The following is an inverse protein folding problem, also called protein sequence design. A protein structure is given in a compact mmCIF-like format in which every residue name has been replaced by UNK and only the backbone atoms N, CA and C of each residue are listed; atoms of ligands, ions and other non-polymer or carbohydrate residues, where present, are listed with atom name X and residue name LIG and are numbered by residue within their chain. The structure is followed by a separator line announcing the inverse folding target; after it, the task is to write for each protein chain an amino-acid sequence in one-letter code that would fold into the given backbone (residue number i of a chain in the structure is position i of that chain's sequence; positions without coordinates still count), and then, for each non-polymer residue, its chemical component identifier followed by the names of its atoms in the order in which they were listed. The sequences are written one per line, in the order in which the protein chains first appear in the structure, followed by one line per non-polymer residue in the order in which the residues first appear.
data_IF_518291120699
#
_entry.id   IF_518291120699
#
_cell.length_a   1.000
_cell.length_b   1.000
_cell.length_c   1.000
_cell.angle_alpha   90.00
_cell.angle_beta   90.00
_cell.angle_gamma   90.00
#
_symmetry.space_group_name_H-M   'P 1'
#
loop_
_entity.id
_entity.type
_entity.pdbx_description
1 polymer ?
#
# COMPACT_ATOMS: atom_id res chain seq x y z
N UNK A 1 38.21 6.83 -20.04
CA UNK A 1 38.17 5.47 -21.15
C UNK A 1 37.87 4.14 -20.31
N UNK A 2 38.62 3.42 -19.08
CA UNK A 2 38.11 2.62 -18.38
C UNK A 2 36.80 2.51 -17.00
N UNK A 3 36.39 3.79 -16.80
CA UNK A 3 35.03 3.96 -16.31
C UNK A 3 34.13 3.67 -16.76
N UNK A 4 33.82 3.52 -18.53
CA UNK A 4 32.57 3.21 -19.17
C UNK A 4 32.80 1.53 -19.16
N UNK A 5 33.86 0.63 -19.16
CA UNK A 5 33.87 -0.49 -19.58
C UNK A 5 33.72 -1.12 -18.49
N UNK A 6 34.09 -0.56 -17.20
CA UNK A 6 33.49 -0.77 -15.58
C UNK A 6 31.80 -1.20 -15.07
N UNK A 7 31.29 0.05 -15.98
CA UNK A 7 29.97 0.41 -15.75
C UNK A 7 29.25 -0.76 -16.21
N UNK A 8 29.84 -0.70 -17.84
CA UNK A 8 29.05 -1.53 -18.88
C UNK A 8 28.51 -3.02 -18.37
N UNK A 9 29.07 -4.24 -17.63
CA UNK A 9 28.97 -5.07 -16.73
C UNK A 9 28.16 -4.71 -15.17
N UNK A 10 27.91 -4.08 -15.14
CA UNK A 10 27.90 -3.60 -13.82
C UNK A 10 26.14 -2.89 -14.33
N UNK A 11 25.27 -2.54 -14.93
CA UNK A 11 24.82 -2.17 -16.08
C UNK A 11 23.26 -3.17 -16.43
N UNK A 12 24.39 -4.19 -17.20
CA UNK A 12 24.17 -5.74 -17.17
C UNK A 12 23.36 -6.06 -16.51
N UNK A 13 23.99 -6.34 -14.70
CA UNK A 13 23.66 -6.58 -13.91
C UNK A 13 22.08 -6.19 -13.22
N UNK A 14 22.46 -5.13 -13.27
CA UNK A 14 20.85 -3.81 -12.25
C UNK A 14 19.90 -4.04 -13.24
N UNK A 15 19.93 -4.41 -14.53
CA UNK A 15 18.65 -4.73 -14.86
C UNK A 15 17.55 -5.61 -14.78
N UNK A 16 18.36 -6.83 -14.54
CA UNK A 16 17.54 -7.86 -13.77
C UNK A 16 16.89 -7.34 -12.55
N UNK A 17 18.05 -6.98 -11.76
CA UNK A 17 17.64 -6.24 -9.98
C UNK A 17 16.46 -5.34 -9.99
N UNK A 18 16.69 -4.34 -11.00
CA UNK A 18 15.49 -3.28 -11.18
C UNK A 18 13.83 -3.91 -11.40
N UNK A 19 14.16 -4.72 -12.49
CA UNK A 19 13.23 -6.04 -13.10
C UNK A 19 12.43 -6.10 -12.23
N UNK A 20 13.31 -7.03 -11.11
CA UNK A 20 12.28 -7.82 -10.30
C UNK A 20 12.04 -6.78 -8.76
N UNK A 21 12.66 -5.68 -9.01
CA UNK A 21 12.46 -4.66 -7.94
C UNK A 21 10.87 -3.78 -8.10
N UNK A 22 10.72 -3.69 -9.57
CA UNK A 22 9.59 -3.47 -10.41
C UNK A 22 8.20 -4.50 -10.34
N UNK A 23 8.48 -5.82 -9.91
CA UNK A 23 7.61 -7.04 -10.15
C UNK A 23 6.98 -7.36 -8.54
N UNK A 24 7.95 -6.81 -7.69
CA UNK A 24 7.96 -6.70 -6.50
C UNK A 24 6.97 -5.70 -6.18
N UNK A 25 7.29 -4.66 -6.20
CA UNK A 25 6.36 -3.04 -6.38
C UNK A 25 4.75 -3.12 -6.65
N UNK A 26 5.02 -3.46 -8.18
CA UNK A 26 3.37 -4.18 -8.83
C UNK A 26 2.64 -5.01 -7.60
N UNK A 27 3.47 -5.55 -7.02
CA UNK A 27 3.00 -7.00 -6.36
C UNK A 27 2.29 -6.51 -4.96
N UNK A 28 3.13 -5.37 -4.70
CA UNK A 28 3.00 -4.67 -3.47
C UNK A 28 1.50 -3.58 -3.75
N UNK A 29 1.62 -2.70 -4.49
CA UNK A 29 0.61 -2.05 -4.91
C UNK A 29 -0.67 -2.72 -4.75
N UNK A 30 -0.49 -4.28 -5.46
CA UNK A 30 -1.17 -4.57 -5.37
C UNK A 30 -2.66 -5.25 -4.35
N UNK A 31 -1.30 -5.50 -3.51
CA UNK A 31 -1.73 -6.21 -2.70
C UNK A 31 -2.53 -5.01 -1.35
N UNK A 32 -1.41 -4.23 -1.65
CA UNK A 32 -2.39 -2.58 -0.21
C UNK A 32 -3.66 -2.73 -0.91
N UNK A 33 -3.50 -1.88 -2.42
CA UNK A 33 -4.95 -1.91 -2.78
C UNK A 33 -5.90 -2.83 -2.32
N UNK A 34 -5.88 -4.51 -2.71
CA UNK A 34 -6.73 -4.98 -2.54
C UNK A 34 -6.74 -5.10 -0.99
N UNK A 35 -5.94 -5.08 -0.59
CA UNK A 35 -6.54 -5.23 1.21
C UNK A 35 -7.08 -3.86 1.49
N UNK A 36 -6.85 -2.47 1.05
CA UNK A 36 -7.61 -1.08 1.08
C UNK A 36 -9.16 -1.66 0.85
N UNK A 37 -9.52 -2.52 -0.08
CA UNK A 37 -10.70 -2.38 -0.66
C UNK A 37 -11.36 -3.34 0.22
N UNK A 38 -10.66 -4.36 0.64
CA UNK A 38 -11.47 -5.57 1.66
C UNK A 38 -11.84 -4.57 3.21
N UNK A 39 -10.58 -3.75 3.47
CA UNK A 39 -10.99 -2.52 4.35
C UNK A 39 -11.42 -2.08 4.33
N UNK A 40 -12.21 -1.21 3.22
CA UNK A 40 -13.04 -0.34 3.12
C UNK A 40 -14.47 -1.20 2.85
N UNK A 41 -14.67 -2.22 2.74
CA UNK A 41 -15.72 -2.50 2.37
C UNK A 41 -16.34 -2.93 4.00
N UNK A 42 -15.39 -3.76 4.94
CA UNK A 42 -15.55 -4.33 6.02
C UNK A 42 -16.16 -2.69 7.14
N UNK A 43 -15.54 -1.91 6.76
CA UNK A 43 -15.63 -0.55 7.62
C UNK A 43 -17.06 -0.36 7.23
N UNK A 44 -17.55 -0.35 6.10
CA UNK A 44 -18.72 0.48 5.19
C UNK A 44 -19.91 -0.51 5.78
N UNK A 45 -19.37 -1.84 5.53
CA UNK A 45 -20.68 -2.62 6.19
C UNK A 45 -20.95 -2.70 7.85
N UNK A 46 -20.11 -2.31 8.82
CA UNK A 46 -20.07 -2.03 9.81
C UNK A 46 -20.71 -0.76 10.42
N UNK A 47 -20.32 0.54 9.53
CA UNK A 47 -21.32 1.35 9.75
C UNK A 47 -22.67 1.62 9.25
N UNK A 48 -22.88 0.83 8.47
CA UNK A 48 -24.45 0.22 7.79
C UNK A 48 -24.84 -0.46 8.66
N UNK A 49 -24.71 -1.40 9.36
CA UNK A 49 -25.06 -2.29 10.41
C UNK A 49 -25.16 -1.39 11.65
N UNK A 50 -24.40 -0.52 11.95
CA UNK A 50 -24.81 0.90 13.16
C UNK A 50 -25.62 1.51 12.86
N UNK A 51 -26.07 2.21 11.53
CA UNK A 51 -26.91 3.30 11.22
C UNK A 51 -28.11 2.67 11.42
N UNK A 52 -28.52 1.41 10.70
CA UNK A 52 -29.52 0.46 10.81
C UNK A 52 -30.04 -0.01 12.55
N UNK A 53 -28.94 -0.31 13.55
CA UNK A 53 -29.01 -0.29 14.90
C UNK A 53 -29.69 0.61 15.63
N UNK A 54 -28.88 2.22 15.10
CA UNK A 54 -29.64 3.15 15.57
C UNK A 54 -30.76 3.58 14.88
N UNK A 55 -31.22 3.19 13.79
CA UNK A 55 -33.02 3.32 13.44
C UNK A 55 -33.93 2.50 13.89
N UNK A 56 -33.18 0.91 14.68
CA UNK A 56 -34.44 -0.37 14.90
C UNK A 56 -34.67 0.42 16.69
N UNK A 57 -33.40 1.50 17.36
CA UNK A 57 -33.55 1.76 18.65
C UNK A 57 -33.01 0.32 19.66
N UNK A 58 -31.83 -0.18 19.10
CA UNK A 58 -31.59 -1.40 19.70
C UNK A 58 -29.43 -0.67 20.01
N UNK A 59 -29.33 0.19 19.55
CA UNK A 59 -28.00 0.65 19.17
C UNK A 59 -27.85 1.18 20.75
N UNK A 60 -26.09 1.20 21.49
CA UNK A 60 -25.84 1.20 22.74
C UNK A 60 -24.89 1.69 22.63
N UNK A 61 -24.50 3.33 23.81
CA UNK A 61 -23.43 3.71 23.25
C UNK A 61 -21.89 3.05 23.46
N UNK A 62 -21.88 2.16 23.87
CA UNK A 62 -20.31 1.67 23.45
C UNK A 62 -20.35 1.17 22.43
N UNK A 63 -21.38 0.17 21.55
CA UNK A 63 -21.54 -0.30 19.94
C UNK A 63 -20.78 0.90 19.43
N UNK A 64 -21.67 1.88 19.07
CA UNK A 64 -20.86 3.19 18.51
C UNK A 64 -19.34 3.50 18.68
N UNK A 65 -19.16 3.13 20.23
CA UNK A 65 -17.77 3.30 20.24
C UNK A 65 -17.10 3.05 19.80
N UNK A 66 -16.84 1.24 19.72
CA UNK A 66 -16.27 0.29 19.07
C UNK A 66 -16.66 0.04 17.69
N UNK A 67 -17.34 0.68 17.07
CA UNK A 67 -17.22 0.51 15.15
C UNK A 67 -16.66 1.85 14.98
N UNK A 68 -16.62 3.07 15.28
CA UNK A 68 -15.57 4.03 15.15
C UNK A 68 -14.46 3.87 15.57
N UNK A 69 -14.13 2.70 16.30
CA UNK A 69 -12.57 2.88 16.42
C UNK A 69 -12.24 1.95 15.86
N UNK A 70 -13.02 0.57 15.28
CA UNK A 70 -12.60 -0.69 14.28
C UNK A 70 -12.63 0.40 13.09
N UNK A 71 -13.59 1.15 12.41
CA UNK A 71 -13.80 1.71 10.87
C UNK A 71 -12.29 2.91 11.56
N UNK A 72 -11.76 3.58 12.09
CA UNK A 72 -11.13 4.14 12.08
C UNK A 72 -9.45 3.30 12.11
N UNK A 73 -8.94 2.42 12.66
CA UNK A 73 -8.31 1.52 12.27
C UNK A 73 -7.95 0.64 11.07
N UNK A 74 -9.02 0.38 10.79
CA UNK A 74 -9.43 -0.06 9.19
C UNK A 74 -8.94 0.76 8.06
N UNK A 75 -9.34 2.05 8.10
CA UNK A 75 -9.08 3.18 7.53
C UNK A 75 -7.50 3.94 7.59
N UNK A 76 -6.56 3.37 8.79
CA UNK A 76 -5.24 3.99 8.68
C UNK A 76 -4.39 2.76 8.01
N UNK A 77 -4.79 1.59 8.23
CA UNK A 77 -3.95 -0.03 7.43
C UNK A 77 -3.63 0.67 5.95
N UNK A 78 -4.63 0.54 5.73
CA UNK A 78 -4.23 0.52 4.08
C UNK A 78 -3.53 2.19 3.71
N UNK A 79 -3.48 2.97 4.74
CA UNK A 79 -2.98 4.25 4.50
C UNK A 79 -1.35 4.49 4.75
N UNK A 80 -0.87 3.35 5.70
CA UNK A 80 0.73 2.61 5.70
C UNK A 80 0.78 2.25 4.51
N UNK A 81 0.10 0.63 4.12
CA UNK A 81 0.58 0.50 2.94
C UNK A 81 1.00 1.40 1.90
N UNK A 82 0.14 2.52 1.55
CA UNK A 82 0.31 3.09 0.50
C UNK A 82 2.08 4.10 1.10
N UNK A 83 2.51 4.13 2.19
CA UNK A 83 3.03 4.75 2.72
C UNK A 83 4.40 4.02 1.77
N UNK A 84 4.34 2.74 2.07
CA UNK A 84 5.31 1.74 1.84
C UNK A 84 5.95 1.62 0.09
N UNK A 85 4.41 1.76 -0.45
CA UNK A 85 5.04 1.39 -2.02
C UNK A 85 5.45 3.08 -2.70
N UNK A 86 4.86 3.80 -1.66
CA UNK A 86 5.65 5.11 -2.01
C UNK A 86 7.02 5.46 -2.30
N UNK A 87 7.51 5.02 -1.12
CA UNK A 87 9.27 4.57 -0.31
C UNK A 87 9.61 3.75 -1.73
N UNK A 88 9.27 2.56 -1.82
CA UNK A 88 9.59 1.53 -2.81
C UNK A 88 9.42 2.08 -4.79
N UNK A 89 8.58 2.85 -4.82
CA UNK A 89 8.81 3.92 -6.37
C UNK A 89 10.13 4.77 -6.35
N UNK A 90 10.03 5.73 -4.93
CA UNK A 90 11.01 6.23 -5.10
C UNK A 90 11.81 5.55 -5.30
N UNK A 91 12.76 4.61 -4.64
CA UNK A 91 14.09 3.59 -4.47
C UNK A 91 14.28 2.68 -5.63
N UNK A 92 13.12 2.73 -6.50
CA UNK A 92 13.11 2.18 -7.95
C UNK A 92 13.40 3.11 -9.01
N UNK A 93 13.19 4.88 -8.90
CA UNK A 93 13.57 5.79 -9.49
C UNK A 93 14.88 6.27 -9.59
N UNK A 94 15.06 6.01 -7.97
CA UNK A 94 16.99 6.31 -7.51
C UNK A 94 17.51 5.11 -8.47
N UNK A 95 17.44 3.84 -8.34
CA UNK A 95 17.94 2.70 -9.21
C UNK A 95 17.97 2.90 -10.56
N UNK A 96 16.91 3.66 -11.22
CA UNK A 96 17.03 4.01 -12.84
C UNK A 96 17.58 4.75 -13.14
N UNK A 97 17.37 6.08 -12.16
CA UNK A 97 18.82 6.92 -12.70
C UNK A 97 20.12 6.72 -12.62
N UNK A 98 20.36 5.73 -11.82
CA UNK A 98 21.97 4.74 -11.60
C UNK A 98 22.38 4.44 -12.85
N UNK A 99 21.34 3.81 -13.40
CA UNK A 99 21.30 2.62 -14.50
C UNK A 99 21.47 3.32 -15.70
N UNK A 100 21.01 4.62 -15.70
CA UNK A 100 21.10 5.57 -17.24
C UNK A 100 22.14 6.63 -17.35
N UNK A 101 22.31 7.08 -15.71
CA UNK A 101 23.58 8.07 -15.74
C UNK A 101 25.45 7.36 -16.01
#
# INVERSE_FOLDING_TARGET
MLRFLVKLPFKIIAVPIWLLLAAINILLVFLVGLSATFCYLIAGISVVTEVLSIGFGISTAWTLKMTVITTVVFVLIPHIGIGITAVLEVVKCGLQDFILG
#
